data_IF_456611897112
#
_entry.id   IF_456611897112
#
_cell.length_a   1.000
_cell.length_b   1.000
_cell.length_c   1.000
_cell.angle_alpha   90.00
_cell.angle_beta   90.00
_cell.angle_gamma   90.00
#
_symmetry.space_group_name_H-M   'P 1'
#
loop_
_entity.id
_entity.type
_entity.pdbx_description
1 polymer ?
#
# COMPACT_ATOMS: atom_id res chain seq x y z
N UNK A 1 -55.86 -5.19 -65.79
CA UNK A 1 -54.34 -5.21 -65.15
C UNK A 1 -54.26 -4.58 -63.20
N UNK A 2 -53.66 -5.84 -62.63
CA UNK A 2 -53.77 -5.12 -61.57
C UNK A 2 -52.26 -6.04 -60.86
N UNK A 3 -52.04 -5.29 -60.03
CA UNK A 3 -50.27 -5.26 -59.40
C UNK A 3 -50.17 -5.51 -57.76
N UNK A 4 -49.95 -5.76 -57.10
CA UNK A 4 -49.87 -6.01 -55.66
C UNK A 4 -49.54 -7.52 -55.70
N UNK A 5 -48.32 -7.69 -54.56
CA UNK A 5 -47.67 -7.17 -53.90
C UNK A 5 -47.33 -8.13 -53.00
N UNK A 6 -45.98 -8.54 -52.64
CA UNK A 6 -45.72 -9.95 -52.09
C UNK A 6 -44.91 -9.27 -50.60
N UNK A 7 -45.26 -9.42 -49.29
CA UNK A 7 -44.12 -9.02 -48.42
C UNK A 7 -43.70 -9.78 -47.66
N UNK A 8 -41.98 -9.90 -47.90
CA UNK A 8 -41.39 -10.79 -47.03
C UNK A 8 -40.60 -10.41 -45.86
N UNK A 9 -41.51 -11.32 -44.94
CA UNK A 9 -40.97 -10.71 -43.47
C UNK A 9 -39.61 -11.11 -42.99
N UNK A 10 -38.86 -11.02 -42.50
CA UNK A 10 -37.23 -11.26 -41.97
C UNK A 10 -37.18 -11.40 -40.92
N UNK A 11 -37.33 -12.74 -40.26
CA UNK A 11 -36.83 -12.90 -39.29
C UNK A 11 -35.56 -12.78 -38.78
N UNK A 12 -35.45 -11.74 -37.40
CA UNK A 12 -34.02 -11.53 -36.63
C UNK A 12 -33.60 -13.21 -35.61
N UNK A 13 -32.68 -13.33 -36.04
CA UNK A 13 -32.23 -14.67 -34.82
C UNK A 13 -31.23 -13.39 -34.11
N UNK A 14 -31.78 -13.59 -32.72
CA UNK A 14 -30.98 -13.00 -31.89
C UNK A 14 -29.64 -14.22 -31.69
N UNK A 15 -28.37 -13.59 -31.54
CA UNK A 15 -27.49 -14.91 -31.51
C UNK A 15 -26.82 -14.00 -29.96
N UNK A 16 -27.54 -15.47 -29.10
CA UNK A 16 -27.20 -15.60 -27.57
C UNK A 16 -25.44 -15.72 -27.66
N UNK A 17 -24.84 -14.36 -27.27
CA UNK A 17 -23.76 -15.08 -26.83
C UNK A 17 -23.53 -15.62 -25.45
N UNK A 18 -22.69 -16.52 -25.38
CA UNK A 18 -22.72 -17.40 -24.02
C UNK A 18 -22.16 -16.37 -23.21
N UNK A 19 -22.75 -16.28 -21.63
CA UNK A 19 -21.94 -15.60 -20.68
C UNK A 19 -20.78 -17.09 -20.61
N UNK A 20 -19.22 -15.93 -20.55
CA UNK A 20 -18.24 -17.13 -19.83
C UNK A 20 -18.38 -17.29 -18.25
N UNK A 21 -19.07 -18.06 -17.95
CA UNK A 21 -19.23 -18.51 -16.43
C UNK A 21 -17.83 -18.32 -16.00
N UNK A 22 -17.27 -17.20 -15.49
CA UNK A 22 -16.05 -17.29 -14.72
C UNK A 22 -16.12 -18.53 -13.60
N UNK A 23 -15.29 -19.59 -14.19
CA UNK A 23 -15.42 -20.93 -12.68
C UNK A 23 -15.26 -20.78 -11.49
N UNK A 24 -14.99 -19.57 -10.50
CA UNK A 24 -14.29 -19.24 -9.34
C UNK A 24 -15.07 -19.81 -8.34
N UNK A 25 -14.98 -20.20 -7.25
CA UNK A 25 -16.24 -20.53 -6.07
C UNK A 25 -16.94 -18.94 -6.02
N UNK A 26 -17.69 -19.49 -5.16
CA UNK A 26 -18.56 -17.99 -4.68
C UNK A 26 -17.32 -17.36 -3.48
N UNK A 27 -17.48 -16.01 -3.32
CA UNK A 27 -16.43 -15.65 -1.73
C UNK A 27 -17.35 -15.85 -1.05
N UNK A 28 -16.62 -16.10 0.33
CA UNK A 28 -17.54 -16.02 1.33
C UNK A 28 -17.52 -14.65 2.06
N UNK A 29 -18.75 -14.58 2.15
CA UNK A 29 -19.00 -12.99 3.10
C UNK A 29 -18.87 -13.12 4.45
N UNK A 30 -17.93 -12.36 4.90
CA UNK A 30 -17.38 -12.36 6.38
C UNK A 30 -17.72 -10.82 7.01
N UNK A 31 -18.58 -10.62 7.39
CA UNK A 31 -19.44 -9.58 8.03
C UNK A 31 -18.25 -9.20 9.18
N UNK A 32 -17.96 -7.84 9.52
CA UNK A 32 -16.96 -7.64 10.75
C UNK A 32 -17.34 -7.63 12.14
N UNK A 33 -16.46 -8.25 12.54
CA UNK A 33 -16.36 -9.09 14.10
C UNK A 33 -15.98 -7.29 15.29
N UNK A 34 -15.26 -6.46 14.49
CA UNK A 34 -15.12 -4.94 15.23
C UNK A 34 -15.27 -4.09 14.38
N UNK A 35 -15.46 -2.67 14.91
CA UNK A 35 -15.13 -1.65 14.25
C UNK A 35 -13.77 -1.14 13.78
N UNK A 36 -13.87 -0.73 13.04
CA UNK A 36 -12.14 -0.55 12.73
C UNK A 36 -11.35 0.59 14.01
N UNK A 37 -10.19 0.37 13.97
CA UNK A 37 -9.29 1.00 14.99
C UNK A 37 -8.11 1.28 14.14
N UNK A 38 -7.99 2.74 14.66
CA UNK A 38 -6.67 3.23 14.40
C UNK A 38 -5.84 3.62 15.65
N UNK A 39 -4.14 3.50 15.05
CA UNK A 39 -3.32 3.72 16.12
C UNK A 39 -2.02 4.54 15.36
N UNK A 40 -2.00 5.81 16.14
CA UNK A 40 -0.44 6.35 15.33
C UNK A 40 0.88 5.32 16.15
N UNK A 41 1.85 4.80 15.56
CA UNK A 41 3.28 4.85 16.52
C UNK A 41 4.49 5.50 16.31
N UNK A 42 4.42 7.10 16.12
CA UNK A 42 5.10 8.06 15.40
C UNK A 42 5.59 7.99 14.45
N UNK A 43 5.74 6.61 13.83
CA UNK A 43 6.22 6.85 12.64
C UNK A 43 5.13 5.96 11.38
N UNK A 44 4.13 5.40 11.83
CA UNK A 44 3.21 5.27 10.84
C UNK A 44 1.52 4.94 11.65
N UNK A 45 1.15 5.35 11.03
CA UNK A 45 -0.75 4.77 11.53
C UNK A 45 -0.87 3.42 10.72
N UNK A 46 -1.71 2.70 11.87
CA UNK A 46 -2.08 1.29 11.20
C UNK A 46 -3.53 1.53 11.60
N UNK A 47 -4.46 1.36 10.36
CA UNK A 47 -5.63 1.30 10.55
C UNK A 47 -6.21 -0.46 10.52
N UNK A 48 -6.82 -1.00 11.27
CA UNK A 48 -6.80 -2.25 11.26
C UNK A 48 -8.69 -2.92 11.81
N UNK A 49 -8.72 -4.36 11.25
CA UNK A 49 -10.55 -4.51 11.56
C UNK A 49 -10.68 -5.96 11.30
N UNK A 50 -11.27 -6.69 12.66
CA UNK A 50 -11.65 -8.40 12.08
C UNK A 50 -12.94 -8.45 11.27
N UNK A 51 -12.70 -9.18 10.50
CA UNK A 51 -13.87 -9.84 9.66
C UNK A 51 -13.94 -11.41 10.18
N UNK A 52 -15.09 -11.87 10.22
CA UNK A 52 -15.81 -13.15 11.04
C UNK A 52 -15.25 -13.52 12.10
N UNK A 53 -15.31 -15.03 12.41
CA UNK A 53 -15.05 -15.88 13.52
C UNK A 53 -14.53 -17.00 13.29
N UNK A 54 -13.92 -17.55 14.31
CA UNK A 54 -13.04 -18.82 14.86
C UNK A 54 -12.33 -19.03 13.02
N UNK A 55 -12.60 -20.51 12.78
CA UNK A 55 -11.15 -20.37 11.53
C UNK A 55 -10.60 -19.85 10.22
N UNK A 56 -12.40 -19.09 9.96
CA UNK A 56 -12.49 -18.09 8.96
C UNK A 56 -12.46 -16.79 9.35
N UNK A 57 -11.86 -16.24 10.33
CA UNK A 57 -11.65 -14.93 10.55
C UNK A 57 -10.31 -14.26 9.77
N UNK A 58 -10.42 -12.97 9.45
CA UNK A 58 -9.33 -12.30 8.64
C UNK A 58 -9.07 -11.39 9.15
N UNK A 59 -8.08 -10.74 9.43
CA UNK A 59 -7.87 -9.57 9.84
C UNK A 59 -6.89 -8.70 8.91
N UNK A 60 -7.52 -7.10 8.49
CA UNK A 60 -7.08 -6.92 7.78
C UNK A 60 -6.89 -5.16 8.34
N UNK A 61 -5.03 -5.31 8.15
CA UNK A 61 -4.43 -4.27 8.54
C UNK A 61 -3.51 -3.40 7.00
N UNK A 62 -4.01 -2.28 7.09
CA UNK A 62 -3.52 -1.32 6.74
C UNK A 62 -2.17 -0.34 7.25
N UNK A 63 -1.25 -0.08 6.40
CA UNK A 63 -0.14 0.88 7.33
C UNK A 63 0.40 2.03 6.67
N UNK A 64 -0.26 3.11 6.76
CA UNK A 64 0.17 4.18 6.43
C UNK A 64 1.44 5.18 6.92
N UNK A 65 2.10 5.66 6.69
CA UNK A 65 3.95 5.93 6.94
C UNK A 65 3.50 7.53 6.36
N UNK A 66 2.58 8.48 5.76
CA UNK A 66 2.82 9.47 5.35
C UNK A 66 1.50 9.76 5.03
N UNK A 67 0.98 11.14 4.38
CA UNK A 67 -0.61 11.40 3.91
C UNK A 67 -0.75 10.94 2.43
N UNK A 68 0.16 10.27 1.77
CA UNK A 68 -0.35 9.56 0.42
C UNK A 68 -1.62 8.99 -0.13
N UNK A 69 -1.77 8.22 -0.67
CA UNK A 69 -2.58 7.61 -1.06
C UNK A 69 -2.45 6.14 -0.93
N UNK A 70 -1.15 5.85 -0.51
CA UNK A 70 -0.76 4.38 -0.70
C UNK A 70 -0.78 3.92 0.95
N UNK A 71 -0.48 2.74 0.51
CA UNK A 71 -1.06 2.04 1.99
C UNK A 71 0.11 0.73 1.83
N UNK A 72 0.21 0.25 2.60
CA UNK A 72 0.65 -1.38 2.90
C UNK A 72 -0.26 -2.27 3.42
N UNK A 73 -0.74 -3.04 2.75
CA UNK A 73 -1.97 -3.85 3.51
C UNK A 73 -1.05 -5.64 3.84
N UNK A 74 -1.33 -5.87 5.02
CA UNK A 74 -1.37 -6.97 5.62
C UNK A 74 -2.69 -7.94 5.54
N UNK A 75 -2.88 -9.32 5.31
CA UNK A 75 -3.79 -10.23 5.71
C UNK A 75 -3.44 -10.81 6.75
N UNK A 76 -4.16 -10.97 7.78
CA UNK A 76 -3.36 -11.83 9.02
C UNK A 76 -4.66 -12.97 9.38
N UNK A 77 -4.61 -14.26 9.69
CA UNK A 77 -5.41 -15.09 10.36
C UNK A 77 -5.16 -16.86 9.49
N UNK A 78 -5.94 -17.99 10.44
CA UNK A 78 -5.87 -18.86 9.84
C UNK A 78 -5.75 -19.28 8.15
N UNK A 79 -6.56 -18.45 7.46
CA UNK A 79 -6.44 -18.72 5.88
C UNK A 79 -5.45 -18.26 5.57
N UNK A 80 -4.64 -17.57 5.59
CA UNK A 80 -3.89 -16.89 4.83
C UNK A 80 -2.71 -18.66 4.93
N UNK A 81 -2.82 -19.25 5.58
CA UNK A 81 -2.06 -20.75 5.56
C UNK A 81 -2.13 -21.45 4.34
N UNK A 82 -2.93 -20.95 3.26
CA UNK A 82 -3.36 -21.34 2.22
C UNK A 82 -2.52 -21.38 1.28
N UNK A 83 -1.34 -20.25 1.60
CA UNK A 83 -0.35 -20.05 0.84
C UNK A 83 0.90 -20.31 2.03
N UNK A 84 1.96 -21.39 1.56
CA UNK A 84 3.06 -21.63 2.62
C UNK A 84 4.52 -20.93 2.32
N UNK A 85 4.19 -20.75 1.35
CA UNK A 85 5.45 -19.72 0.64
C UNK A 85 4.90 -18.18 0.10
N UNK A 86 5.90 -17.46 -0.32
CA UNK A 86 5.83 -16.26 -1.05
C UNK A 86 5.07 -16.46 -2.47
N UNK A 87 4.10 -15.50 -2.83
CA UNK A 87 3.04 -15.82 -4.40
C UNK A 87 2.47 -14.47 -4.05
N UNK A 88 1.66 -14.40 -4.47
CA UNK A 88 0.80 -13.19 -5.43
C UNK A 88 -0.66 -13.83 -5.05
N UNK A 89 -1.68 -12.40 -4.14
CA UNK A 89 -2.82 -12.55 -3.76
C UNK A 89 -3.11 -11.30 -4.59
N UNK A 90 -4.55 -11.79 -5.21
CA UNK A 90 -5.86 -10.92 -5.97
C UNK A 90 -6.75 -10.42 -5.03
N UNK A 91 -6.34 -8.99 -4.95
CA UNK A 91 -7.75 -7.89 -4.04
C UNK A 91 -8.31 -6.97 -5.53
N UNK A 92 -9.51 -6.41 -4.03
CA UNK A 92 -10.34 -5.49 -5.36
C UNK A 92 -11.09 -4.98 -3.63
N UNK A 93 -10.90 -3.83 -4.25
CA UNK A 93 -11.55 -2.40 -3.38
C UNK A 93 -13.07 -2.13 -4.11
N UNK A 94 -14.11 -3.05 -3.17
CA UNK A 94 -15.45 -2.38 -3.66
C UNK A 94 -15.62 -3.48 -5.45
N UNK A 95 -16.76 -3.26 -6.03
CA UNK A 95 -17.47 -4.00 -7.23
C UNK A 95 -16.71 -2.34 -8.48
N UNK A 96 -16.39 -1.43 -8.21
CA UNK A 96 -16.19 -0.40 -8.85
C UNK A 96 -14.99 -0.45 -9.66
N UNK A 97 -13.50 -0.76 -8.80
CA UNK A 97 -12.50 -0.88 -9.16
C UNK A 97 -12.01 -2.13 -9.38
N UNK A 98 -10.65 -1.55 -10.19
CA UNK A 98 -9.99 -3.21 -11.06
C UNK A 98 -9.52 -3.64 -10.00
N UNK A 99 -9.68 -5.12 -10.07
CA UNK A 99 -8.95 -5.99 -9.42
C UNK A 99 -6.72 -5.63 -9.44
N UNK A 100 -6.56 -5.69 -8.59
CA UNK A 100 -4.78 -6.08 -8.59
C UNK A 100 -4.03 -7.42 -7.85
N UNK A 101 -3.52 -7.96 -8.47
CA UNK A 101 -2.68 -8.79 -8.04
C UNK A 101 -1.29 -8.73 -7.89
N UNK A 102 -1.10 -8.32 -6.63
CA UNK A 102 0.21 -8.24 -5.40
C UNK A 102 0.87 -9.23 -4.99
N UNK A 103 1.99 -9.09 -4.78
CA UNK A 103 3.06 -9.89 -4.31
C UNK A 103 3.21 -9.93 -2.59
N UNK A 104 3.53 -11.03 -2.22
CA UNK A 104 3.22 -10.89 -0.63
C UNK A 104 4.42 -11.74 -0.40
N UNK A 105 4.70 -11.87 1.03
CA UNK A 105 5.82 -12.69 1.66
C UNK A 105 4.97 -13.27 2.85
N UNK A 106 4.84 -14.44 2.96
CA UNK A 106 4.55 -15.28 3.81
C UNK A 106 4.77 -15.21 5.52
N UNK A 107 4.40 -14.70 6.17
CA UNK A 107 4.82 -14.58 7.38
C UNK A 107 3.71 -14.64 8.76
N UNK A 108 4.20 -13.78 10.21
CA UNK A 108 3.04 -14.09 11.06
C UNK A 108 3.17 -12.55 11.78
N UNK A 109 1.64 -12.15 11.64
CA UNK A 109 1.29 -10.62 12.34
C UNK A 109 0.38 -11.09 14.07
N UNK A 110 0.90 -10.78 14.60
CA UNK A 110 0.18 -10.62 16.15
C UNK A 110 -0.03 -12.23 16.25
N UNK A 111 0.81 -13.07 16.04
CA UNK A 111 0.89 -14.55 16.14
C UNK A 111 -0.19 -15.05 15.33
N UNK A 112 -0.17 -14.56 14.22
CA UNK A 112 -1.42 -15.38 13.27
C UNK A 112 -0.34 -15.61 11.94
N UNK A 113 -0.94 -16.63 11.11
CA UNK A 113 -0.13 -16.36 10.09
C UNK A 113 -0.51 -15.39 9.32
N UNK A 114 0.40 -14.80 8.32
CA UNK A 114 0.25 -13.59 7.39
C UNK A 114 0.79 -13.59 5.92
N UNK A 115 -0.26 -13.14 5.38
CA UNK A 115 0.37 -12.47 3.99
C UNK A 115 0.50 -10.97 3.63
N UNK A 116 1.97 -10.45 3.72
CA UNK A 116 2.23 -9.15 3.98
C UNK A 116 2.72 -8.88 2.83
N UNK A 117 1.49 -7.88 2.56
CA UNK A 117 2.08 -7.29 0.88
C UNK A 117 3.49 -6.76 0.28
N UNK A 118 4.32 -6.91 -0.35
CA UNK A 118 5.75 -6.28 -0.22
C UNK A 118 5.56 -4.87 -1.12
N UNK A 119 4.92 -4.21 -1.86
CA UNK A 119 4.62 -3.06 -1.71
C UNK A 119 3.90 -2.20 -1.28
N UNK A 120 4.22 -1.01 -0.99
CA UNK A 120 2.51 0.12 -1.15
C UNK A 120 1.86 -0.35 -2.22
N UNK A 121 0.19 -0.14 -1.88
CA UNK A 121 -0.79 -0.35 -3.02
C UNK A 121 -2.09 1.00 -2.81
N UNK A 122 -2.73 0.94 -3.69
CA UNK A 122 -4.00 2.09 -4.06
C UNK A 122 -5.00 1.08 -3.72
N UNK A 123 -6.28 1.55 -3.28
CA UNK A 123 -7.20 1.21 -4.17
C UNK A 123 -8.01 0.53 -5.36
N UNK A 124 -7.72 1.86 -6.40
CA UNK A 124 -7.44 1.87 -7.65
C UNK A 124 -5.70 1.73 -7.72
N UNK A 125 -5.53 0.17 -8.42
CA UNK A 125 -4.01 0.51 -8.96
C UNK A 125 -3.62 1.30 -10.00
N UNK A 126 -1.93 1.08 -9.98
CA UNK A 126 -1.77 2.15 -10.83
C UNK A 126 -0.07 1.28 -10.81
N UNK A 127 -0.21 0.33 -11.21
CA UNK A 127 1.30 -0.55 -11.03
C UNK A 127 2.47 -0.08 -11.91
N UNK A 128 1.82 0.89 -13.30
CA UNK A 128 3.34 1.18 -13.86
C UNK A 128 3.69 2.61 -13.44
N UNK A 129 2.70 3.34 -12.34
CA UNK A 129 3.17 4.51 -11.67
C UNK A 129 2.74 5.80 -12.80
N UNK A 130 1.75 5.40 -13.80
CA UNK A 130 1.48 6.48 -14.97
C UNK A 130 0.46 6.85 -14.72
N UNK A 131 -0.71 6.71 -13.64
CA UNK A 131 -1.54 7.11 -13.36
C UNK A 131 -1.86 7.75 -11.68
N UNK A 132 -1.35 9.03 -12.29
CA UNK A 132 -1.06 9.83 -11.57
C UNK A 132 -2.69 10.80 -10.72
N UNK A 133 -3.96 10.44 -11.28
CA UNK A 133 -4.96 10.80 -10.78
C UNK A 133 -4.81 10.52 -8.97
N UNK A 134 -5.67 11.63 -8.28
CA UNK A 134 -5.64 11.52 -7.08
C UNK A 134 -6.97 10.24 -6.90
N UNK A 135 -6.92 9.76 -5.22
CA UNK A 135 -7.82 8.83 -5.52
C UNK A 135 -9.22 9.87 -5.21
N UNK A 136 -10.80 9.68 -5.15
CA UNK A 136 -11.73 10.17 -5.20
C UNK A 136 -12.34 10.08 -3.79
N UNK A 137 -12.75 11.09 -2.91
CA UNK A 137 -13.85 10.56 -1.59
C UNK A 137 -15.54 9.85 -2.26
N UNK A 138 -15.40 9.88 -3.30
CA UNK A 138 -16.18 9.12 -3.91
C UNK A 138 -15.90 7.89 -4.48
N UNK A 139 -14.59 7.41 -5.16
CA UNK A 139 -13.83 6.00 -4.64
C UNK A 139 -13.49 5.60 -3.30
N UNK A 140 -13.45 6.30 -2.63
CA UNK A 140 -13.38 5.52 -0.90
C UNK A 140 -14.32 5.43 -0.77
N UNK A 141 -15.67 5.85 -0.62
CA UNK A 141 -17.09 5.64 0.06
C UNK A 141 -17.52 4.23 -1.22
N UNK A 142 -17.06 4.55 -2.21
CA UNK A 142 -17.57 2.91 -2.71
C UNK A 142 -16.62 1.94 -2.63
N UNK A 143 -16.09 1.40 -2.11
CA UNK A 143 -15.59 0.77 -1.23
C UNK A 143 -16.28 0.15 -0.02
N UNK A 144 -16.86 -0.76 -0.13
CA UNK A 144 -18.31 -1.12 0.58
C UNK A 144 -17.78 -3.06 0.76
N UNK A 145 -16.52 -3.37 0.19
CA UNK A 145 -15.97 -4.56 0.45
C UNK A 145 -14.58 -4.71 -0.14
N UNK A 146 -14.18 -5.35 0.51
CA UNK A 146 -12.96 -6.20 0.42
C UNK A 146 -12.67 -7.48 -0.47
N UNK A 147 -12.83 -7.93 -1.93
CA UNK A 147 -12.50 -8.89 -1.93
C UNK A 147 -11.15 -9.78 -2.02
N UNK A 148 -10.71 -10.71 -1.64
CA UNK A 148 -9.30 -11.88 -1.87
C UNK A 148 -9.84 -12.97 -2.48
N UNK A 149 -9.09 -13.52 -3.82
CA UNK A 149 -8.98 -14.24 -4.53
C UNK A 149 -7.90 -15.06 -4.01
N UNK A 150 -7.21 -15.77 -4.83
CA UNK A 150 -6.51 -16.65 -5.03
C UNK A 150 -5.57 -15.76 -4.33
N UNK A 151 -4.09 -16.72 -3.41
CA UNK A 151 -4.06 -17.97 -3.74
C UNK A 151 -5.48 -18.82 -2.40
N UNK A 152 -6.20 -18.35 -2.05
CA UNK A 152 -7.14 -18.90 -0.76
C UNK A 152 -7.63 -19.82 -1.54
N UNK A 153 -8.15 -20.92 -0.90
CA UNK A 153 -8.74 -21.90 -1.24
C UNK A 153 -10.02 -21.94 -1.61
N UNK A 154 -11.07 -20.52 -1.12
CA UNK A 154 -12.32 -20.32 -1.07
C UNK A 154 -11.92 -19.05 -1.06
N UNK A 155 -12.35 -18.15 -2.17
CA UNK A 155 -12.37 -16.40 -2.16
C UNK A 155 -13.01 -15.66 -1.01
N UNK A 156 -12.64 -14.90 0.04
CA UNK A 156 -13.34 -14.10 1.03
C UNK A 156 -13.89 -12.45 0.47
N UNK A 157 -14.85 -12.15 0.58
CA UNK A 157 -15.52 -10.96 1.10
C UNK A 157 -15.50 -10.48 2.33
N UNK A 158 -15.01 -9.35 2.05
CA UNK A 158 -14.79 -9.07 3.88
C UNK A 158 -15.96 -7.40 3.62
N UNK A 159 -17.07 -7.50 4.07
CA UNK A 159 -18.05 -6.52 4.55
C UNK A 159 -17.66 -5.38 5.20
N UNK A 160 -16.87 -4.83 4.45
CA UNK A 160 -16.33 -3.01 5.18
C UNK A 160 -17.12 -1.80 5.50
N UNK A 161 -18.79 -2.05 4.81
CA UNK A 161 -19.14 -0.75 4.67
C UNK A 161 -18.37 0.20 3.95
N UNK A 162 -18.83 1.05 3.69
CA UNK A 162 -18.06 2.49 3.20
C UNK A 162 -17.06 2.85 3.86
N UNK A 163 -15.89 2.91 3.23
CA UNK A 163 -14.04 2.95 3.43
C UNK A 163 -14.08 4.28 3.69
N UNK A 164 -14.61 5.65 3.36
CA UNK A 164 -14.46 6.84 3.26
C UNK A 164 -14.57 7.25 4.58
N UNK A 165 -14.99 7.43 5.82
CA UNK A 165 -14.46 7.68 6.95
C UNK A 165 -13.66 6.75 7.40
N UNK A 166 -12.98 5.57 6.85
CA UNK A 166 -11.91 4.88 7.69
C UNK A 166 -10.67 5.59 7.16
N UNK A 167 -10.42 6.06 5.89
CA UNK A 167 -9.71 6.29 5.40
C UNK A 167 -9.36 8.10 5.51
N UNK A 168 -10.32 8.75 5.66
CA UNK A 168 -10.33 10.38 6.72
C UNK A 168 -9.99 10.29 7.67
N UNK A 169 -10.22 9.11 8.81
CA UNK A 169 -9.31 8.69 10.18
C UNK A 169 -7.60 8.73 10.18
N UNK A 170 -7.91 7.78 8.69
CA UNK A 170 -5.93 7.05 8.38
C UNK A 170 -5.57 8.88 7.99
N UNK A 171 -6.14 9.48 7.16
CA UNK A 171 -5.18 11.03 6.57
C UNK A 171 -5.35 11.59 7.87
N UNK A 172 -5.87 11.93 8.54
CA UNK A 172 -5.89 12.69 10.54
C UNK A 172 -5.19 12.40 11.21
N UNK A 173 -4.90 10.97 11.00
CA UNK A 173 -3.93 10.36 12.06
C UNK A 173 -2.53 10.68 11.33
N UNK A 174 -1.86 10.36 9.82
CA UNK A 174 -0.71 10.85 9.26
C UNK A 174 -0.51 12.60 9.09
N UNK A 175 -1.62 12.94 8.94
CA UNK A 175 -1.50 14.66 9.11
C UNK A 175 -0.58 14.91 10.64
N UNK A 176 -1.36 14.80 11.50
CA UNK A 176 -1.19 14.46 12.93
C UNK A 176 0.68 14.27 13.41
N UNK A 177 0.37 13.08 12.90
CA UNK A 177 2.09 12.36 12.87
C UNK A 177 3.32 13.13 12.45
N UNK A 178 2.94 13.23 11.01
CA UNK A 178 3.83 14.19 9.94
C UNK A 178 4.12 15.71 11.03
N UNK A 179 3.05 16.33 11.30
CA UNK A 179 3.48 17.19 12.62
C UNK A 179 3.90 17.02 14.00
N UNK A 180 4.04 15.54 13.96
CA UNK A 180 4.57 15.39 15.30
C UNK A 180 6.28 15.19 14.48
N UNK A 181 6.74 15.23 13.26
CA UNK A 181 8.18 15.53 13.39
C UNK A 181 8.45 16.52 12.49
N UNK A 182 8.14 17.72 13.38
CA UNK A 182 8.14 18.85 13.15
C UNK A 182 8.08 19.57 11.45
N UNK A 183 7.29 18.99 11.01
CA UNK A 183 6.65 19.13 9.31
C UNK A 183 5.71 20.34 9.46
N UNK A 184 5.68 21.63 9.14
CA UNK A 184 4.30 22.67 8.89
C UNK A 184 3.52 21.86 7.36
N UNK A 185 2.78 21.06 8.29
CA UNK A 185 1.65 19.98 7.17
C UNK A 185 0.87 20.91 6.83
N UNK A 186 0.87 22.63 6.90
CA UNK A 186 -0.18 23.07 6.25
C UNK A 186 0.80 24.01 5.21
N UNK A 187 1.92 24.30 5.10
CA UNK A 187 2.94 24.36 3.90
C UNK A 187 2.72 23.50 2.90
N UNK A 188 2.94 22.07 4.14
CA UNK A 188 3.18 21.09 2.92
C UNK A 188 2.11 20.59 2.19
N UNK A 189 1.08 20.77 2.43
CA UNK A 189 0.05 20.43 1.46
C UNK A 189 -0.04 21.39 0.10
N UNK A 190 0.49 22.19 0.33
CA UNK A 190 0.94 23.38 -0.93
C UNK A 190 2.02 22.98 -1.51
N UNK A 191 2.71 21.86 -1.90
CA UNK A 191 3.91 21.96 -2.30
C UNK A 191 4.14 22.38 -3.92
N UNK A 192 4.90 23.04 -4.27
CA UNK A 192 5.03 23.49 -5.91
C UNK A 192 5.87 22.04 -6.39
N UNK A 193 6.32 21.90 -5.35
CA UNK A 193 7.44 20.42 -5.52
C UNK A 193 8.28 19.61 -4.20
N UNK A 194 8.21 18.63 -4.01
CA UNK A 194 8.61 17.43 -3.05
C UNK A 194 9.97 18.00 -2.83
N UNK A 195 10.48 17.68 -2.03
CA UNK A 195 11.99 16.85 -1.50
C UNK A 195 12.51 16.05 -2.62
N UNK A 196 12.92 16.05 -3.78
CA UNK A 196 13.67 15.03 -4.63
C UNK A 196 15.07 14.47 -4.30
N UNK A 197 15.31 13.50 -4.84
CA UNK A 197 16.67 13.01 -4.93
C UNK A 197 17.82 13.54 -5.53
N UNK A 198 18.83 13.89 -5.75
CA UNK A 198 19.72 14.33 -6.51
C UNK A 198 20.15 13.00 -7.09
N UNK A 199 20.15 12.26 -8.17
CA UNK A 199 21.13 11.49 -8.61
C UNK A 199 19.76 10.04 -8.16
N UNK A 200 20.60 8.85 -8.46
CA UNK A 200 19.88 7.51 -7.43
C UNK A 200 19.95 7.62 -6.25
N UNK A 201 18.98 7.29 -5.63
CA UNK A 201 19.03 7.00 -4.15
C UNK A 201 19.17 5.89 -3.83
N UNK A 202 19.65 4.90 -5.02
CA UNK A 202 20.14 3.69 -4.93
C UNK A 202 21.87 3.29 -4.88
N UNK A 203 22.77 5.04 -5.12
CA UNK A 203 24.07 5.46 -5.05
C UNK A 203 24.53 5.95 -3.48
N UNK A 204 23.30 5.84 -2.91
CA UNK A 204 23.59 6.24 -1.20
C UNK A 204 23.63 5.27 -0.20
N UNK A 205 23.84 3.62 -0.32
CA UNK A 205 24.45 2.64 -0.14
C UNK A 205 25.12 2.35 -0.95
N UNK A 206 26.12 1.60 -0.20
CA UNK A 206 26.85 1.02 -1.37
C UNK A 206 27.65 -0.13 -0.77
N UNK A 207 28.03 -1.43 -1.23
CA UNK A 207 28.01 -2.56 -0.96
C UNK A 207 29.32 -2.58 0.14
N UNK A 208 29.80 -1.59 0.61
CA UNK A 208 30.68 -1.48 1.66
C UNK A 208 30.75 -1.13 3.45
N UNK A 209 29.11 -0.23 2.65
CA UNK A 209 28.26 -0.20 4.10
C UNK A 209 27.57 -1.79 4.82
N UNK A 210 27.23 -2.67 4.34
CA UNK A 210 27.20 -3.93 4.76
C UNK A 210 27.59 -4.21 5.91
N UNK A 211 27.24 -4.38 7.22
CA UNK A 211 28.05 -4.83 8.23
C UNK A 211 28.49 -5.74 8.44
N UNK A 212 30.03 -5.73 8.58
CA UNK A 212 31.11 -7.18 8.21
C UNK A 212 30.12 -8.67 9.45
N UNK A 213 29.53 -7.91 10.47
CA UNK A 213 28.85 -8.89 11.45
C UNK A 213 27.55 -9.08 10.64
N UNK A 214 27.06 -8.60 10.17
CA UNK A 214 25.57 -9.46 9.44
C UNK A 214 26.28 -10.68 7.98
N UNK A 215 27.57 -9.91 7.54
CA UNK A 215 27.84 -10.76 5.75
C UNK A 215 28.21 -12.22 6.71
N UNK A 216 28.86 -12.01 7.85
CA UNK A 216 29.43 -13.58 8.57
C UNK A 216 28.20 -14.23 8.67
N UNK A 217 26.95 -13.76 9.47
CA UNK A 217 25.44 -14.43 9.22
C UNK A 217 24.80 -14.99 8.54
N UNK A 218 25.48 -14.24 7.28
CA UNK A 218 23.92 -14.05 5.51
C UNK A 218 22.89 -13.83 5.86
N UNK A 219 22.49 -12.21 7.22
CA UNK A 219 21.33 -11.94 7.11
C UNK A 219 20.88 -10.83 6.14
N UNK A 220 19.81 -11.22 5.43
CA UNK A 220 19.26 -10.28 4.71
C UNK A 220 18.57 -9.59 5.50
N UNK A 221 18.13 -8.19 5.11
CA UNK A 221 17.25 -7.15 5.75
C UNK A 221 16.54 -6.21 5.22
N UNK A 222 15.64 -5.90 5.36
CA UNK A 222 14.93 -3.90 4.88
C UNK A 222 14.65 -3.31 5.57
N UNK A 223 14.79 -2.58 5.41
CA UNK A 223 15.19 -1.19 6.46
C UNK A 223 14.35 0.00 5.87
N UNK A 224 13.65 0.15 6.40
CA UNK A 224 12.74 1.24 5.67
C UNK A 224 13.29 2.68 6.91
N UNK A 225 12.94 3.72 5.73
CA UNK A 225 13.48 4.67 7.06
C UNK A 225 13.03 6.12 6.46
N UNK A 226 13.30 7.51 7.09
CA UNK A 226 12.59 8.55 6.83
C UNK A 226 14.04 9.33 7.21
N UNK A 227 13.96 10.15 6.22
CA UNK A 227 15.26 11.43 6.46
C UNK A 227 14.55 12.42 6.51
N UNK A 228 14.63 13.68 7.25
CA UNK A 228 14.50 14.80 6.96
C UNK A 228 15.29 15.62 6.24
N UNK A 229 14.95 16.90 5.67
CA UNK A 229 15.48 17.15 4.71
C UNK A 229 15.16 18.97 4.80
N UNK A 230 16.36 19.65 4.74
CA UNK A 230 16.62 21.04 5.17
C UNK A 230 16.15 21.50 3.72
N UNK A 231 16.08 23.39 4.30
CA UNK A 231 15.94 24.25 3.41
C UNK A 231 16.74 24.39 2.01
N UNK A 232 18.25 23.75 2.44
CA UNK A 232 19.50 23.70 1.75
C UNK A 232 19.68 21.99 0.66
N UNK A 233 18.24 21.46 1.15
CA UNK A 233 18.35 19.94 0.38
C UNK A 233 19.14 18.94 0.83
N UNK A 234 19.97 19.41 1.89
CA UNK A 234 20.64 18.14 3.03
C UNK A 234 19.83 17.56 3.82
N UNK A 235 20.17 16.45 4.21
CA UNK A 235 19.17 15.40 5.52
C UNK A 235 20.13 15.82 6.87
N UNK A 236 19.11 16.15 7.60
CA UNK A 236 19.05 17.13 9.13
C UNK A 236 18.84 16.09 10.19
N UNK A 237 18.35 14.62 9.82
CA UNK A 237 18.28 13.72 10.75
C UNK A 237 17.64 12.51 9.58
N UNK A 238 17.75 11.22 10.19
CA UNK A 238 17.75 10.12 10.18
C UNK A 238 16.65 9.23 10.86
N UNK A 239 15.71 8.70 10.99
CA UNK A 239 15.02 7.84 11.55
C UNK A 239 14.06 6.25 10.80
N UNK A 240 14.85 4.89 11.65
CA UNK A 240 14.22 4.40 11.04
C UNK A 240 12.87 3.82 11.12
N UNK A 241 12.00 3.74 10.38
CA UNK A 241 10.83 3.15 10.61
C UNK A 241 10.42 1.84 11.21
N UNK A 242 11.13 1.16 9.99
CA UNK A 242 10.69 -0.03 10.49
C UNK A 242 11.79 -1.12 9.79
N UNK A 243 11.96 -2.01 10.39
CA UNK A 243 13.78 -2.84 9.95
C UNK A 243 13.34 -4.09 10.14
N UNK A 244 13.25 -5.59 9.41
CA UNK A 244 13.49 -6.44 9.71
C UNK A 244 14.82 -7.70 11.05
N UNK A 245 15.97 -6.64 10.71
CA UNK A 245 16.96 -7.04 11.39
C UNK A 245 17.24 -6.17 11.91
N UNK A 246 17.23 -5.18 13.36
CA UNK A 246 17.66 -3.83 13.69
C UNK A 246 18.88 -4.13 14.08
N UNK A 247 19.23 -4.91 14.64
CA UNK A 247 20.76 -4.77 15.28
C UNK A 247 21.52 -4.83 14.14
N UNK A 248 22.22 -3.60 13.95
CA UNK A 248 23.26 -3.17 12.94
C UNK A 248 23.30 -3.12 11.71
N UNK A 249 21.97 -2.93 10.55
CA UNK A 249 21.81 -2.65 9.64
C UNK A 249 21.15 -1.45 9.67
N UNK A 250 20.73 -0.88 10.78
CA UNK A 250 19.93 0.59 10.68
C UNK A 250 20.77 1.76 11.20
N UNK A 251 22.06 1.71 11.84
CA UNK A 251 23.06 2.61 11.98
C UNK A 251 23.66 2.71 10.96
N UNK A 252 24.01 1.81 9.93
CA UNK A 252 24.83 1.73 8.77
C UNK A 252 24.00 2.54 7.47
N UNK A 253 22.82 2.53 7.47
CA UNK A 253 21.97 2.83 6.76
C UNK A 253 21.92 4.25 7.16
N UNK A 254 21.42 4.59 8.29
CA UNK A 254 21.35 6.11 8.78
C UNK A 254 22.68 6.91 8.39
N UNK A 255 23.82 6.17 8.88
CA UNK A 255 24.97 6.73 8.55
C UNK A 255 25.34 6.93 7.19
N UNK A 256 25.05 6.01 6.35
CA UNK A 256 25.64 6.10 4.85
C UNK A 256 24.31 6.95 4.28
N UNK A 257 23.16 7.34 5.04
CA UNK A 257 22.02 7.89 4.04
C UNK A 257 22.69 9.64 4.42
N UNK A 258 22.85 10.04 5.90
CA UNK A 258 23.47 11.20 5.90
C UNK A 258 24.60 11.32 5.57
N UNK A 259 25.73 10.70 5.19
CA UNK A 259 26.71 11.35 5.00
C UNK A 259 26.49 11.72 3.10
N UNK A 260 25.48 10.63 2.62
CA UNK A 260 25.40 11.10 0.80
C UNK A 260 24.56 11.46 0.07
N UNK A 261 23.71 11.08 1.18
CA UNK A 261 22.04 11.74 0.55
C UNK A 261 22.10 13.07 0.01
N UNK A 262 21.29 13.77 -1.30
CA UNK A 262 21.41 15.01 -1.49
C UNK A 262 19.95 15.32 -1.79
N UNK A 263 19.70 16.47 -1.85
CA UNK A 263 18.05 16.44 -2.14
C UNK A 263 17.96 18.14 -3.12
N UNK A 264 16.93 18.03 -4.16
CA UNK A 264 16.74 19.34 -4.21
C UNK A 264 15.32 19.52 -3.31
N UNK A 265 15.64 21.01 -2.55
CA UNK A 265 14.95 21.25 -1.59
C UNK A 265 13.19 21.42 -2.20
N UNK A 266 12.51 20.95 -1.21
CA UNK A 266 10.69 21.21 -1.37
C UNK A 266 10.50 22.45 -1.54
N UNK A 267 9.45 22.97 -2.35
CA UNK A 267 9.18 24.38 -2.72
C UNK A 267 7.67 24.55 -2.03
N UNK A 268 7.31 25.59 -1.70
CA UNK A 268 6.05 25.96 -1.36
C UNK A 268 5.36 26.52 -2.69
N UNK A 269 4.16 27.09 -2.54
CA UNK A 269 3.34 27.63 -3.58
C UNK A 269 4.36 28.48 -4.37
N UNK A 270 5.08 29.58 -3.60
CA UNK A 270 5.69 30.57 -3.66
C UNK A 270 6.82 29.85 -4.36
N UNK A 271 7.15 29.15 -4.36
CA UNK A 271 8.91 28.65 -5.09
C UNK A 271 10.02 28.71 -3.78
N UNK A 272 9.77 29.35 -2.62
CA UNK A 272 10.80 29.01 -1.15
C UNK A 272 10.68 28.02 -0.92
N UNK A 273 11.97 27.66 -0.56
CA UNK A 273 12.72 26.47 0.20
C UNK A 273 11.53 26.13 1.62
N UNK A 274 11.95 24.86 2.04
CA UNK A 274 11.11 24.60 3.50
C UNK A 274 11.58 23.44 3.38
N UNK A 275 11.50 22.97 5.24
CA UNK A 275 12.03 22.31 5.67
C UNK A 275 11.00 20.56 5.47
N UNK A 276 11.88 19.39 5.09
CA UNK A 276 10.46 18.40 4.37
C UNK A 276 11.13 17.07 4.92
N UNK A 277 10.53 16.15 4.26
CA UNK A 277 11.20 14.70 4.45
C UNK A 277 11.39 14.22 3.42
N UNK A 278 11.66 12.57 3.75
CA UNK A 278 12.21 12.14 2.23
C UNK A 278 11.70 10.21 3.12
N UNK A 279 11.31 9.54 2.07
CA UNK A 279 10.89 7.83 2.89
C UNK A 279 11.64 7.18 1.90
N UNK A 280 12.29 6.13 2.55
CA UNK A 280 12.77 5.08 1.30
C UNK A 280 12.51 3.70 1.70
N UNK A 281 13.36 2.43 1.65
CA UNK A 281 13.42 1.41 1.65
C UNK A 281 15.14 1.06 1.29
N UNK A 282 15.98 0.35 1.92
CA UNK A 282 17.04 -0.26 1.94
C UNK A 282 17.11 -1.68 1.68
N UNK A 283 17.28 -2.43 0.41
CA UNK A 283 17.02 -3.84 0.78
C UNK A 283 18.86 -4.04 0.78
N UNK A 284 18.93 -5.06 1.64
CA UNK A 284 20.36 -5.86 1.84
C UNK A 284 20.08 -7.46 1.28
N UNK A 285 20.34 -7.91 0.26
CA UNK A 285 20.06 -9.17 -0.22
C UNK A 285 21.89 -9.95 -0.18
N UNK A 286 21.85 -11.66 0.19
CA UNK A 286 22.44 -12.24 -0.28
C UNK A 286 22.56 -12.98 -1.61
#
# INVERSE_FOLDING_TARGET
MKMGGWVVGAALLLSGAPLVAANGKEPVALEPSMPWKIHSTGDFCRLWRSFGTGKQAITVVLDNFDNDEDFRITLAGRPMLAAKRDGSVQLRFGDALPEQSLAFDSGTFARKPAWIVKTAIRIRPDPDGIDPRPITAEEEASVAAIRIGEPLRQPARLDTGPMGEAFALMRDCTEEMIGGWGIDVVRHRHLSRPATPVGSPGQWIRGTDYPMSMIRKMQSGIVRFRLMVGEDGAPTACHIQLSTNPEGFDAAVCDALMKRARFKPALDADGKPLPSYYRNSVMFSF
#
